data_IF_943503981148
#
_entry.id   IF_943503981148
#
_cell.length_a   1.000
_cell.length_b   1.000
_cell.length_c   1.000
_cell.angle_alpha   90.00
_cell.angle_beta   90.00
_cell.angle_gamma   90.00
#
_symmetry.space_group_name_H-M   'P 1'
#
loop_
_entity.id
_entity.type
_entity.pdbx_description
1 polymer ?
#
# COMPACT_ATOMS: atom_id res chain seq x y z
N UNK A 1 29.47 -2.90 4.69
CA UNK A 1 29.29 -1.72 4.52
C UNK A 1 27.86 -1.71 4.50
N UNK A 2 27.23 -1.80 5.76
CA UNK A 2 25.54 -1.82 6.03
C UNK A 2 25.21 -0.38 5.43
N UNK A 3 24.12 -0.39 4.21
CA UNK A 3 23.38 0.89 3.98
C UNK A 3 22.61 1.25 5.08
N UNK A 4 22.42 2.02 6.06
CA UNK A 4 21.63 2.39 6.89
C UNK A 4 20.27 3.02 6.30
N UNK A 5 19.18 2.80 6.35
CA UNK A 5 17.97 3.06 5.18
C UNK A 5 17.79 4.43 5.96
N UNK A 6 17.27 5.26 5.27
CA UNK A 6 17.18 6.73 5.44
C UNK A 6 16.41 6.89 7.00
N UNK A 7 15.29 6.14 6.92
CA UNK A 7 14.52 5.98 7.66
C UNK A 7 14.78 5.64 9.23
N UNK A 8 15.51 4.87 9.43
CA UNK A 8 16.99 4.28 10.49
C UNK A 8 18.02 5.57 11.21
N UNK A 9 18.59 6.42 10.10
CA UNK A 9 19.18 7.60 10.32
C UNK A 9 18.05 8.46 10.54
N UNK A 10 16.95 8.79 10.64
CA UNK A 10 15.86 9.32 11.07
C UNK A 10 15.73 8.99 12.06
N UNK A 11 15.13 8.02 12.49
CA UNK A 11 14.57 7.73 13.63
C UNK A 11 15.94 7.74 15.20
N UNK A 12 17.34 7.44 14.60
CA UNK A 12 18.48 7.78 15.53
C UNK A 12 18.34 9.40 16.07
N UNK A 13 17.70 10.32 15.43
CA UNK A 13 17.80 11.56 15.98
C UNK A 13 16.50 12.12 16.82
N UNK A 14 15.47 11.17 16.53
CA UNK A 14 14.46 11.33 17.62
C UNK A 14 14.05 10.95 19.18
N UNK A 15 13.96 12.20 19.41
CA UNK A 15 13.44 11.95 20.86
C UNK A 15 12.28 10.88 21.23
N UNK A 16 12.47 10.52 22.41
CA UNK A 16 11.73 8.54 22.99
C UNK A 16 10.20 8.86 21.80
N UNK A 17 9.92 9.94 22.86
CA UNK A 17 8.02 9.90 22.17
C UNK A 17 7.72 10.04 20.78
N UNK A 18 8.93 10.70 20.77
CA UNK A 18 8.35 10.57 18.81
C UNK A 18 8.73 9.27 17.92
N UNK A 19 10.01 8.82 18.23
CA UNK A 19 10.50 7.97 17.99
C UNK A 19 9.33 6.48 18.16
N UNK A 20 8.99 6.33 19.49
CA UNK A 20 7.35 5.76 19.72
C UNK A 20 6.66 5.85 18.86
N UNK A 21 5.94 6.96 18.95
CA UNK A 21 4.41 6.97 17.77
C UNK A 21 5.26 7.20 16.25
N UNK A 22 6.07 7.31 15.76
CA UNK A 22 6.41 6.51 14.47
C UNK A 22 6.98 5.43 14.07
N UNK A 23 6.99 4.35 15.43
CA UNK A 23 7.05 3.35 15.30
C UNK A 23 5.40 2.05 15.61
N UNK A 24 4.42 2.64 16.06
CA UNK A 24 3.58 3.03 16.07
C UNK A 24 2.74 3.19 14.81
N UNK A 25 2.85 4.32 14.18
CA UNK A 25 2.42 4.22 12.90
C UNK A 25 2.82 3.47 12.07
N UNK A 26 4.27 3.09 11.59
CA UNK A 26 4.84 2.12 11.14
C UNK A 26 4.12 0.82 10.86
N UNK A 27 4.00 0.34 12.51
CA UNK A 27 3.61 -1.35 12.48
C UNK A 27 2.00 -0.95 12.22
N UNK A 28 1.08 0.11 12.48
CA UNK A 28 -0.27 0.33 11.92
C UNK A 28 -0.22 0.28 10.85
N UNK A 29 0.63 1.01 9.74
CA UNK A 29 0.60 0.94 8.21
C UNK A 29 1.08 -0.30 7.76
N UNK A 30 1.84 -1.21 8.06
CA UNK A 30 2.34 -2.65 8.23
C UNK A 30 1.76 -2.84 8.20
N UNK A 31 0.56 -3.17 9.27
CA UNK A 31 -0.42 -4.39 9.52
C UNK A 31 -1.82 -3.52 8.31
N UNK A 32 -2.12 -2.51 8.20
CA UNK A 32 -3.08 -2.11 7.46
C UNK A 32 -2.64 -2.67 5.64
N UNK A 33 -1.38 -2.48 5.49
CA UNK A 33 -0.40 -2.91 4.26
C UNK A 33 -1.04 -4.65 4.07
N UNK A 34 -0.89 -5.08 5.03
CA UNK A 34 -1.10 -7.06 4.92
C UNK A 34 -2.38 -7.03 4.79
N UNK A 35 -3.15 -6.55 5.38
CA UNK A 35 -4.34 -6.57 5.08
C UNK A 35 -5.49 -6.55 3.85
N UNK A 36 -5.05 -5.23 3.48
CA UNK A 36 -4.86 -4.56 2.19
C UNK A 36 -4.48 -5.21 0.71
N UNK A 37 -3.45 -6.10 1.16
CA UNK A 37 -2.74 -7.21 0.08
C UNK A 37 -3.98 -8.37 -0.44
N UNK A 38 -4.57 -8.93 1.24
CA UNK A 38 -5.69 -9.84 0.94
C UNK A 38 -6.57 -9.75 0.43
N UNK A 39 -6.98 -8.33 0.76
CA UNK A 39 -8.70 -7.96 0.00
C UNK A 39 -8.21 -7.55 -1.23
N UNK A 40 -6.96 -6.95 -2.18
CA UNK A 40 -6.49 -6.90 -3.29
C UNK A 40 -6.27 -8.14 -4.11
N UNK A 41 -6.47 -8.79 -3.26
CA UNK A 41 -5.95 -10.25 -4.41
C UNK A 41 -7.43 -11.21 -4.25
N UNK A 42 -8.53 -10.77 -4.34
CA UNK A 42 -9.97 -11.08 -4.06
C UNK A 42 -9.84 -12.50 -3.87
N UNK A 43 -8.72 -13.22 -3.06
CA UNK A 43 -9.12 -14.19 -2.76
C UNK A 43 -10.17 -14.60 -2.11
N UNK A 44 -10.55 -14.45 -1.27
CA UNK A 44 -12.11 -14.89 -0.79
C UNK A 44 -12.92 -15.07 -1.84
N UNK A 45 -12.76 -14.38 -3.28
CA UNK A 45 -14.25 -14.45 -4.30
C UNK A 45 -13.39 -15.26 -5.38
N UNK A 46 -12.46 -15.82 -5.40
CA UNK A 46 -11.97 -16.76 -6.54
C UNK A 46 -11.42 -16.30 -7.23
N UNK A 47 -11.13 -14.90 -7.59
CA UNK A 47 -10.66 -13.60 -8.57
C UNK A 47 -9.47 -13.81 -8.56
N UNK A 48 -8.55 -14.12 -8.62
CA UNK A 48 -6.82 -14.09 -8.03
C UNK A 48 -6.51 -13.11 -9.59
N UNK A 49 -5.75 -11.70 -9.10
CA UNK A 49 -5.05 -10.71 -9.51
C UNK A 49 -3.94 -11.35 -9.56
N UNK A 50 -2.86 -10.82 -11.05
CA UNK A 50 -1.35 -11.25 -10.76
C UNK A 50 -0.64 -10.22 -9.36
N UNK A 51 -0.04 -10.98 -9.51
CA UNK A 51 1.27 -10.33 -8.22
C UNK A 51 1.44 -9.07 -7.99
N UNK A 52 2.19 -8.62 -9.54
CA UNK A 52 2.33 -7.16 -9.71
C UNK A 52 1.24 -6.59 -9.89
N UNK A 53 -0.30 -6.65 -10.19
CA UNK A 53 -1.51 -5.67 -10.25
C UNK A 53 -1.26 -5.41 -8.05
N UNK A 54 -1.54 -6.47 -8.13
CA UNK A 54 -1.72 -6.20 -6.44
C UNK A 54 -0.62 -5.88 -5.85
N UNK A 55 0.51 -5.15 -6.15
CA UNK A 55 1.38 -4.25 -5.44
C UNK A 55 1.24 -3.15 -6.19
N UNK A 56 0.98 -3.16 -7.10
CA UNK A 56 0.48 -1.78 -7.95
C UNK A 56 -0.74 -0.87 -7.68
N UNK A 57 -1.75 -1.88 -7.00
CA UNK A 57 -2.99 -1.12 -6.50
C UNK A 57 -2.69 -1.23 -4.69
N UNK A 58 -2.02 -2.16 -4.15
CA UNK A 58 -1.40 -1.79 -2.73
C UNK A 58 -0.72 -0.38 -2.47
N UNK A 59 0.28 0.35 -3.09
CA UNK A 59 1.08 0.92 -3.55
C UNK A 59 0.41 2.29 -3.39
N UNK A 60 -0.61 2.20 -4.81
CA UNK A 60 -1.62 3.72 -5.01
C UNK A 60 -2.12 3.47 -3.77
N UNK A 61 -3.38 2.42 -3.14
CA UNK A 61 -3.60 2.84 -1.45
C UNK A 61 -3.10 3.62 -0.35
N UNK A 62 -1.70 2.82 -0.41
CA UNK A 62 -0.67 3.57 0.59
C UNK A 62 -0.44 5.16 0.39
N UNK A 63 -0.75 5.66 -1.05
CA UNK A 63 -0.15 6.93 -1.37
C UNK A 63 -1.76 7.64 -1.15
N UNK A 64 -2.82 7.10 -1.48
CA UNK A 64 -3.95 7.91 -1.67
C UNK A 64 -4.10 8.47 -2.98
N UNK A 65 -3.58 7.79 -4.16
CA UNK A 65 -3.10 8.16 -5.80
C UNK A 65 -4.83 7.42 -6.20
N UNK A 66 -4.77 8.33 -7.41
CA UNK A 66 -5.05 8.12 -8.44
C UNK A 66 -5.03 6.73 -9.38
N UNK A 67 -5.24 6.09 -9.49
CA UNK A 67 -4.43 4.72 -10.72
C UNK A 67 -5.10 4.60 -11.74
N UNK A 68 -4.19 5.70 -12.63
CA UNK A 68 -4.59 5.78 -14.45
C UNK A 68 -4.33 4.60 -14.78
N UNK A 69 -5.25 3.81 -15.53
CA UNK A 69 -5.48 2.67 -16.12
C UNK A 69 -6.41 2.14 -16.92
N UNK A 70 -6.11 1.12 -18.03
CA UNK A 70 -7.00 0.72 -19.15
C UNK A 70 -7.64 -0.81 -18.39
N UNK A 71 -6.61 -0.96 -17.59
CA UNK A 71 -6.79 -2.43 -16.83
C UNK A 71 -8.22 -2.85 -16.30
N UNK A 72 -9.12 -3.25 -16.65
CA UNK A 72 -10.76 -3.04 -15.57
C UNK A 72 -10.42 -4.06 -14.57
N UNK A 73 -9.66 -4.85 -14.30
CA UNK A 73 -9.14 -6.08 -13.36
C UNK A 73 -9.45 -5.10 -12.05
N UNK A 74 -8.47 -3.24 -11.98
CA UNK A 74 -8.49 -2.56 -10.91
C UNK A 74 -9.93 -1.99 -10.42
N UNK A 75 -10.89 -1.93 -11.07
CA UNK A 75 -12.30 -1.62 -11.21
C UNK A 75 -13.35 -2.32 -10.29
N UNK A 76 -12.08 -3.79 -10.14
CA UNK A 76 -12.89 -5.03 -8.60
C UNK A 76 -12.95 -4.68 -7.95
N UNK A 77 -11.84 -4.02 -7.73
CA UNK A 77 -11.22 -2.76 -5.92
C UNK A 77 -12.35 -2.41 -5.37
N UNK A 78 -13.90 -3.00 -5.32
CA UNK A 78 -14.59 -1.65 -4.42
C UNK A 78 -14.60 -1.57 -3.00
N UNK A 79 -13.98 -2.57 -2.26
CA UNK A 79 -14.15 -2.97 -0.51
C UNK A 79 -12.94 -1.53 -0.29
N UNK A 80 -12.05 -1.57 -1.27
CA UNK A 80 -10.75 -0.65 -0.98
C UNK A 80 -10.78 0.71 -1.84
N UNK A 81 -11.19 1.85 -1.13
CA UNK A 81 -11.73 2.92 -1.78
C UNK A 81 -10.21 3.58 -2.82
N UNK A 82 -9.96 2.71 -3.83
CA UNK A 82 -9.11 2.81 -4.91
C UNK A 82 -9.82 3.68 -5.53
N UNK A 83 -9.23 4.58 -6.14
CA UNK A 83 -9.57 5.54 -7.52
C UNK A 83 -8.88 4.98 -8.62
N UNK A 84 -9.28 4.77 -10.15
CA UNK A 84 -8.89 4.38 -10.56
C UNK A 84 -9.72 5.02 -12.19
N UNK A 85 -8.78 5.57 -13.31
CA UNK A 85 -9.06 6.68 -14.25
C UNK A 85 -8.85 5.43 -15.75
N UNK A 86 -9.55 5.40 -16.60
CA UNK A 86 -9.07 5.46 -17.66
C UNK A 86 -9.06 6.42 -19.27
N UNK A 87 -7.89 6.74 -19.47
CA UNK A 87 -8.12 8.23 -20.43
C UNK A 87 -7.21 7.91 -21.56
N UNK A 88 -7.47 6.41 -22.07
CA UNK A 88 -7.54 6.05 -23.35
C UNK A 88 -8.91 6.15 -23.94
N UNK A 89 -9.97 6.90 -23.34
CA UNK A 89 -11.15 7.54 -23.67
C UNK A 89 -11.42 9.21 -23.73
#
# INVERSE_FOLDING_TARGET
>A
MEVIGSEEVVMARLGKRIKLKLLENHVRNRLKTEWLVGDLSLEREGRLMGSLAVMIAAHALALNLILITNDHAFGRIKRLKLKAEDWTK
#
